data_IF_786535668854
#
_entry.id   IF_786535668854
#
_cell.length_a   1.000
_cell.length_b   1.000
_cell.length_c   1.000
_cell.angle_alpha   90.00
_cell.angle_beta   90.00
_cell.angle_gamma   90.00
#
_symmetry.space_group_name_H-M   'P 1'
#
loop_
_entity.id
_entity.type
_entity.pdbx_description
1 polymer ?
#
# COMPACT_ATOMS: atom_id res chain seq x y z
N UNK A 1 -42.82 14.44 2.83
CA UNK A 1 -41.70 13.46 2.10
C UNK A 1 -40.87 13.07 3.30
N UNK A 2 -40.79 11.78 2.94
CA UNK A 2 -39.86 10.47 3.68
C UNK A 2 -38.18 11.73 4.32
N UNK A 3 -37.91 11.57 5.45
CA UNK A 3 -36.66 11.97 5.18
C UNK A 3 -35.89 11.26 4.70
N UNK A 4 -34.77 11.63 3.49
CA UNK A 4 -34.14 11.53 3.23
C UNK A 4 -32.80 11.11 4.36
N UNK A 5 -33.07 9.41 4.92
CA UNK A 5 -31.92 9.10 6.15
C UNK A 5 -30.15 8.97 5.35
N UNK A 6 -30.02 10.31 4.79
CA UNK A 6 -28.31 9.97 4.62
C UNK A 6 -27.27 9.09 5.33
N UNK A 7 -27.19 7.71 4.79
CA UNK A 7 -26.13 7.20 5.79
C UNK A 7 -24.83 7.84 6.21
N UNK A 8 -24.62 8.01 7.95
CA UNK A 8 -23.55 9.11 8.05
C UNK A 8 -22.52 8.01 7.79
N UNK A 9 -21.71 8.96 6.49
CA UNK A 9 -20.12 8.24 6.70
C UNK A 9 -19.61 8.41 7.97
N UNK A 10 -18.64 7.44 8.04
CA UNK A 10 -17.58 7.13 8.98
C UNK A 10 -16.07 6.75 8.77
N UNK A 11 -15.51 7.56 9.57
CA UNK A 11 -13.77 7.13 8.35
C UNK A 11 -12.83 6.79 9.96
N UNK A 12 -12.06 5.36 9.95
CA UNK A 12 -10.76 5.71 10.59
C UNK A 12 -9.29 5.56 9.86
N UNK A 13 -8.72 5.55 10.27
CA UNK A 13 -7.34 5.51 9.74
C UNK A 13 -6.41 5.68 10.70
N UNK A 14 -5.02 4.79 10.00
CA UNK A 14 -4.24 4.27 11.27
C UNK A 14 -2.79 3.99 10.40
N UNK A 15 -1.40 4.47 11.13
CA UNK A 15 -0.45 4.47 10.03
C UNK A 15 0.52 3.42 11.07
N UNK A 16 0.60 2.20 10.22
CA UNK A 16 1.72 1.58 11.09
C UNK A 16 3.18 1.41 10.86
N UNK A 17 4.22 1.91 11.96
CA UNK A 17 5.45 1.47 11.03
C UNK A 17 5.64 -0.32 10.43
N UNK A 18 6.13 -0.49 9.23
CA UNK A 18 6.80 -1.49 8.60
C UNK A 18 8.10 -1.50 8.19
N UNK A 19 8.88 -0.89 9.12
CA UNK A 19 10.66 -0.62 8.63
C UNK A 19 10.48 -2.01 9.27
N UNK A 20 11.86 -2.91 8.40
CA UNK A 20 12.53 -4.09 9.11
C UNK A 20 13.08 -3.74 10.45
N UNK A 21 13.04 -5.24 10.95
CA UNK A 21 13.26 -5.41 12.43
C UNK A 21 14.42 -5.64 12.27
N UNK A 22 15.22 -6.61 11.20
CA UNK A 22 16.52 -7.15 11.39
C UNK A 22 17.05 -6.75 9.91
N UNK A 23 18.38 -6.35 10.18
CA UNK A 23 19.03 -5.80 9.11
C UNK A 23 20.66 -7.23 9.23
N UNK A 24 21.52 -7.11 7.87
CA UNK A 24 20.56 -6.36 6.06
C UNK A 24 19.61 -7.32 5.88
N UNK A 25 18.68 -6.42 4.80
CA UNK A 25 17.95 -6.80 3.99
C UNK A 25 17.83 -7.16 2.71
N UNK A 26 17.24 -7.92 1.85
CA UNK A 26 17.55 -7.42 0.28
C UNK A 26 16.25 -6.43 0.09
N UNK A 27 16.52 -5.42 -0.70
CA UNK A 27 16.20 -4.62 -1.44
C UNK A 27 16.03 -4.73 -2.58
N UNK A 28 14.03 -4.42 -2.47
CA UNK A 28 13.80 -4.66 -4.05
C UNK A 28 13.62 -3.17 -4.56
N UNK A 29 13.46 -3.18 -6.15
CA UNK A 29 13.27 -2.03 -6.92
C UNK A 29 14.71 -1.76 -7.86
N UNK A 30 16.01 -2.38 -7.80
CA UNK A 30 16.93 -2.92 -8.66
C UNK A 30 17.15 -4.03 -9.82
N UNK A 31 17.96 -3.84 -10.70
CA UNK A 31 17.67 -4.70 -11.57
C UNK A 31 18.99 -6.10 -11.30
N UNK A 32 19.32 -5.74 -10.24
CA UNK A 32 21.05 -6.23 -9.40
C UNK A 32 20.14 -6.64 -7.86
N UNK A 33 20.55 -7.55 -7.63
CA UNK A 33 19.95 -7.70 -6.11
C UNK A 33 21.24 -7.20 -5.27
N UNK A 34 20.28 -6.37 -4.29
CA UNK A 34 21.37 -5.48 -3.37
C UNK A 34 20.96 -5.67 -1.78
N UNK A 35 21.58 -5.58 -0.89
CA UNK A 35 21.20 -5.76 0.39
C UNK A 35 21.75 -4.36 1.10
N UNK A 36 20.89 -3.92 2.37
CA UNK A 36 21.03 -2.42 2.80
C UNK A 36 21.17 -3.16 4.17
N UNK A 37 22.24 -2.48 4.51
CA UNK A 37 22.18 -2.41 6.25
C UNK A 37 22.09 -1.12 7.44
N UNK A 38 21.17 -0.36 6.49
CA UNK A 38 21.05 0.69 6.78
C UNK A 38 19.85 1.57 6.66
N UNK A 39 18.70 1.68 8.08
CA UNK A 39 17.40 2.23 7.57
C UNK A 39 17.69 3.71 7.38
N UNK A 40 16.99 4.57 6.19
CA UNK A 40 17.59 6.28 6.16
C UNK A 40 16.58 7.02 6.84
N UNK A 41 14.88 6.09 5.68
CA UNK A 41 13.50 6.97 6.62
C UNK A 41 12.54 5.64 7.19
N UNK A 42 11.64 5.61 7.73
CA UNK A 42 11.15 4.73 8.37
C UNK A 42 10.16 4.01 7.22
N UNK A 43 9.37 2.80 6.74
CA UNK A 43 8.21 2.67 6.20
C UNK A 43 6.81 2.36 6.50
N UNK A 44 6.27 2.67 6.09
CA UNK A 44 4.94 2.97 6.53
C UNK A 44 3.65 1.80 5.66
N UNK A 45 2.82 1.50 6.68
CA UNK A 45 1.46 0.60 6.03
C UNK A 45 0.54 1.81 6.79
N UNK A 46 -0.03 2.13 5.69
CA UNK A 46 -1.18 2.94 5.83
C UNK A 46 -2.34 2.58 5.65
N UNK A 47 -3.64 2.81 6.27
CA UNK A 47 -5.02 2.85 6.10
C UNK A 47 -5.68 3.70 6.19
N UNK A 48 -6.91 3.31 5.19
CA UNK A 48 -8.27 3.91 5.40
C UNK A 48 -9.46 3.34 5.54
N UNK A 49 -10.10 3.08 6.52
CA UNK A 49 -11.40 2.41 6.41
C UNK A 49 -12.51 3.57 6.79
N UNK A 50 -13.36 2.84 5.74
CA UNK A 50 -14.68 3.91 5.35
C UNK A 50 -16.04 2.96 5.40
N UNK A 51 -16.96 3.27 6.24
CA UNK A 51 -18.40 3.03 7.08
C UNK A 51 -19.31 4.06 6.40
N UNK A 52 -20.39 3.64 5.70
CA UNK A 52 -21.81 4.36 5.56
C UNK A 52 -23.00 3.71 5.95
N UNK A 53 -22.15 2.78 7.00
CA UNK A 53 -23.68 2.03 7.83
C UNK A 53 -23.96 0.48 7.12
N UNK A 54 -24.20 0.32 6.09
CA UNK A 54 -24.03 -0.83 5.17
C UNK A 54 -23.21 -1.44 4.16
N UNK A 55 -21.90 -0.73 3.92
CA UNK A 55 -21.00 -1.33 3.28
C UNK A 55 -19.70 -0.16 4.37
N UNK A 56 -18.66 -1.55 4.38
CA UNK A 56 -17.47 -1.25 5.24
C UNK A 56 -16.08 -1.64 4.22
N UNK A 57 -15.33 -0.96 4.15
CA UNK A 57 -14.25 -1.22 3.24
C UNK A 57 -12.92 -0.70 3.75
N UNK A 58 -12.16 -1.14 3.35
CA UNK A 58 -10.41 -1.34 3.97
C UNK A 58 -9.56 -0.61 2.74
N UNK A 59 -8.98 0.03 2.62
CA UNK A 59 -7.91 0.85 1.57
C UNK A 59 -6.73 1.07 2.42
N UNK A 60 -5.60 -0.04 1.92
CA UNK A 60 -4.07 -0.66 2.52
C UNK A 60 -3.15 0.68 1.29
N UNK A 61 -2.11 1.38 2.03
CA UNK A 61 -1.11 1.77 1.02
C UNK A 61 0.18 1.28 1.87
N UNK A 62 1.13 0.43 1.26
CA UNK A 62 2.11 -0.12 2.32
C UNK A 62 3.48 0.64 1.04
N UNK A 63 4.56 1.25 1.92
CA UNK A 63 5.56 1.42 1.47
C UNK A 63 6.60 0.53 0.98
N UNK A 64 6.05 -0.35 0.20
CA UNK A 64 7.69 -1.08 -0.67
C UNK A 64 6.84 -1.46 -2.12
N UNK A 65 7.83 -2.04 -2.89
CA UNK A 65 8.26 -1.86 -4.66
C UNK A 65 7.24 -3.00 -5.10
N UNK A 66 6.79 -4.01 -4.80
CA UNK A 66 5.82 -5.00 -4.97
C UNK A 66 5.22 -5.83 -3.97
N UNK A 67 4.22 -5.99 -3.82
CA UNK A 67 3.37 -7.39 -2.90
C UNK A 67 2.78 -8.54 -3.83
N UNK A 68 3.25 -9.54 -3.14
CA UNK A 68 2.89 -11.06 -3.86
C UNK A 68 1.48 -11.04 -3.56
N UNK A 69 0.73 -11.63 -4.72
CA UNK A 69 -0.65 -11.56 -4.36
C UNK A 69 -1.10 -13.25 -3.24
N UNK A 70 -0.70 -13.85 -2.83
CA UNK A 70 -0.51 -14.99 -1.88
C UNK A 70 -0.23 -13.90 -0.10
N UNK A 71 0.62 -12.91 -0.66
CA UNK A 71 0.51 -11.83 0.87
C UNK A 71 -0.75 -11.49 1.21
N UNK A 72 -0.68 -10.83 -0.17
CA UNK A 72 -2.36 -9.63 0.16
C UNK A 72 -3.73 -10.58 0.64
N UNK A 73 -3.50 -11.78 0.03
CA UNK A 73 -4.59 -12.41 0.24
C UNK A 73 -4.44 -13.53 1.88
N UNK A 74 -3.54 -13.39 2.52
CA UNK A 74 -3.10 -14.01 3.65
C UNK A 74 -3.63 -12.68 4.66
N UNK A 75 -2.48 -11.68 4.45
CA UNK A 75 -3.47 -10.65 5.36
C UNK A 75 -4.61 -10.19 4.87
N UNK A 76 -5.26 -9.96 4.06
CA UNK A 76 -6.91 -9.76 3.80
C UNK A 76 -7.70 -10.55 4.84
N UNK A 77 -7.72 -12.32 3.97
CA UNK A 77 -7.96 -13.23 5.20
C UNK A 77 -8.10 -13.07 6.80
N UNK A 78 -6.96 -12.32 7.29
CA UNK A 78 -6.24 -12.83 8.57
C UNK A 78 -7.24 -11.06 9.09
N UNK A 79 -7.18 -10.54 8.10
CA UNK A 79 -8.16 -8.69 8.91
C UNK A 79 -9.39 -9.25 8.66
N UNK A 80 -9.88 -9.84 7.53
CA UNK A 80 -11.60 -9.89 7.36
C UNK A 80 -12.06 -10.66 9.04
N UNK A 81 -11.09 -11.95 9.33
CA UNK A 81 -11.37 -12.92 10.62
C UNK A 81 -11.46 -11.74 11.74
N UNK A 82 -10.65 -10.54 11.82
CA UNK A 82 -10.84 -9.59 12.67
C UNK A 82 -11.69 -8.71 12.94
N UNK A 83 -11.87 -8.00 11.92
CA UNK A 83 -12.62 -7.24 11.63
C UNK A 83 -13.96 -6.82 11.12
N UNK A 84 -14.70 -8.20 10.37
CA UNK A 84 -15.87 -8.55 9.99
C UNK A 84 -15.96 -7.31 8.28
N UNK A 85 -14.83 -7.30 7.92
CA UNK A 85 -14.65 -6.61 6.47
C UNK A 85 -14.80 -7.23 5.50
N UNK A 86 -15.70 -8.11 4.54
CA UNK A 86 -15.68 -9.04 3.83
C UNK A 86 -14.29 -8.76 2.59
N UNK A 87 -13.70 -10.16 2.69
CA UNK A 87 -12.47 -9.96 1.54
C UNK A 87 -12.13 -9.37 -0.10
N UNK A 88 -13.38 -8.76 -0.42
CA UNK A 88 -13.69 -8.35 -1.63
C UNK A 88 -13.60 -6.72 -1.59
N UNK A 89 -13.48 -6.66 -0.29
CA UNK A 89 -13.75 -4.94 0.52
C UNK A 89 -12.40 -4.42 0.67
N UNK A 90 -11.27 -5.08 0.82
CA UNK A 90 -9.79 -5.05 1.34
C UNK A 90 -9.21 -4.72 0.04
N UNK A 91 -8.63 -3.31 -0.44
CA UNK A 91 -7.72 -3.06 -1.14
C UNK A 91 -6.29 -3.31 -0.21
N UNK A 92 -5.10 -3.72 -0.86
CA UNK A 92 -4.15 -3.76 -0.66
C UNK A 92 -3.22 -3.20 -1.83
N UNK A 93 -2.21 -2.54 -1.65
CA UNK A 93 -1.74 -1.86 -2.65
C UNK A 93 0.09 -1.53 -2.22
N UNK A 94 0.75 -1.53 -2.85
CA UNK A 94 2.33 -0.99 -2.76
C UNK A 94 2.26 0.57 -3.45
N UNK A 95 3.61 1.36 -2.69
CA UNK A 95 4.11 2.50 -3.30
C UNK A 95 4.98 2.20 -4.72
N UNK A 96 5.42 1.40 -4.74
CA UNK A 96 6.62 0.93 -5.71
C UNK A 96 7.64 1.56 -5.36
N UNK A 97 7.74 1.78 -4.15
CA UNK A 97 9.07 2.48 -3.93
C UNK A 97 10.01 1.31 -4.03
N UNK A 98 11.30 1.78 -4.35
CA UNK A 98 12.44 1.31 -4.61
C UNK A 98 13.68 1.33 -3.97
N UNK A 99 13.17 1.31 -2.79
CA UNK A 99 14.04 1.57 -1.40
C UNK A 99 13.30 0.84 -0.06
N UNK A 100 12.48 -0.16 -0.49
CA UNK A 100 11.65 -0.72 0.54
C UNK A 100 12.42 -2.43 0.41
N UNK A 101 12.42 -3.51 1.42
CA UNK A 101 12.82 -4.97 1.52
C UNK A 101 11.77 -6.04 0.58
N UNK A 102 12.42 -6.11 0.22
CA UNK A 102 12.17 -7.77 -1.05
C UNK A 102 11.05 -8.32 -0.39
N UNK A 103 9.67 -8.26 -0.74
CA UNK A 103 8.67 -9.38 -0.23
C UNK A 103 8.10 -10.51 -1.67
N UNK A 104 8.55 -10.20 -2.90
CA UNK A 104 8.56 -10.80 -3.44
C UNK A 104 9.92 -11.42 -4.42
N UNK A 105 9.79 -12.98 -5.10
CA UNK A 105 10.76 -13.27 -5.64
C UNK A 105 10.94 -12.99 -7.02
N UNK A 106 12.24 -13.08 -7.29
CA UNK A 106 12.60 -12.31 -8.94
C UNK A 106 12.29 -11.65 -9.55
N UNK A 107 11.29 -10.42 -8.71
CA UNK A 107 10.86 -9.44 -9.43
C UNK A 107 11.82 -8.02 -9.19
N UNK A 108 12.34 -7.47 -10.26
CA UNK A 108 13.37 -6.73 -10.66
C UNK A 108 14.70 -7.12 -9.98
N UNK A 109 15.02 -8.31 -10.43
CA UNK A 109 16.58 -9.25 -9.80
C UNK A 109 16.41 -9.67 -8.31
N UNK A 110 15.58 -9.09 -7.93
CA UNK A 110 15.63 -9.42 -6.23
C UNK A 110 15.10 -10.51 -5.65
N UNK A 111 15.37 -11.22 -4.83
CA UNK A 111 15.08 -12.68 -4.33
C UNK A 111 14.43 -11.74 -2.92
N UNK A 112 13.30 -12.55 -2.83
CA UNK A 112 12.69 -12.75 -1.51
C UNK A 112 13.17 -12.38 -0.15
N UNK A 113 13.48 -11.57 0.72
CA UNK A 113 13.90 -11.43 2.12
C UNK A 113 12.73 -12.39 3.10
N UNK A 114 13.35 -13.43 3.34
CA UNK A 114 12.45 -14.24 4.17
C UNK A 114 11.89 -13.89 5.57
N UNK A 115 12.67 -13.01 5.96
CA UNK A 115 12.23 -12.33 7.57
C UNK A 115 11.21 -11.37 7.57
N UNK A 116 11.48 -10.55 6.14
CA UNK A 116 10.70 -9.41 6.05
C UNK A 116 9.21 -10.03 5.77
N UNK A 117 9.50 -10.94 4.63
CA UNK A 117 8.38 -11.52 3.99
C UNK A 117 7.13 -12.23 5.03
N UNK A 118 7.96 -12.74 5.60
CA UNK A 118 6.82 -13.44 7.35
C UNK A 118 6.40 -12.21 8.20
N UNK A 119 7.18 -11.05 8.50
CA UNK A 119 6.65 -10.04 9.61
C UNK A 119 5.74 -9.05 8.38
N UNK A 120 5.48 -8.92 7.32
CA UNK A 120 4.40 -8.08 6.76
C UNK A 120 3.17 -8.27 7.02
N UNK A 121 2.70 -9.41 6.25
CA UNK A 121 1.13 -9.83 6.42
C UNK A 121 0.63 -9.05 7.97
N UNK A 122 1.46 -9.53 9.24
CA UNK A 122 1.31 -9.19 10.34
C UNK A 122 0.74 -7.40 10.61
N UNK A 123 1.69 -6.85 9.91
CA UNK A 123 1.55 -5.41 10.08
C UNK A 123 0.62 -5.13 9.27
N UNK A 124 0.65 -5.45 8.42
CA UNK A 124 -0.77 -5.26 7.71
C UNK A 124 -2.15 -5.28 8.26
N UNK A 125 -2.44 -6.38 8.93
CA UNK A 125 -3.14 -7.36 9.58
C UNK A 125 -3.45 -5.92 10.67
N UNK A 126 -2.94 -5.14 11.27
CA UNK A 126 -2.69 -4.28 12.26
C UNK A 126 -3.14 -2.90 12.14
N UNK A 127 -2.66 -2.56 10.64
CA UNK A 127 -3.22 -1.22 10.39
C UNK A 127 -4.59 -1.40 9.90
N UNK A 128 -4.79 -2.39 9.33
CA UNK A 128 -6.41 -2.58 9.04
C UNK A 128 -7.59 -2.60 10.92
N UNK A 129 -6.67 -3.69 11.59
CA UNK A 129 -7.39 -3.58 12.70
C UNK A 129 -7.58 -1.99 13.40
N UNK A 130 -6.58 -1.31 13.43
CA UNK A 130 -6.68 -0.13 13.75
C UNK A 130 -7.16 1.28 13.85
N UNK A 131 -7.49 1.24 11.82
CA UNK A 131 -8.29 1.91 11.05
C UNK A 131 -9.83 1.79 11.53
N UNK A 132 -10.26 0.23 11.15
CA UNK A 132 -11.55 -0.72 11.90
C UNK A 132 -11.94 -0.09 13.64
N UNK A 133 -10.76 0.12 14.42
CA UNK A 133 -11.31 0.64 15.56
C UNK A 133 -11.12 1.98 15.68
N UNK A 134 -10.67 2.85 15.08
CA UNK A 134 -10.52 4.89 15.04
C UNK A 134 -12.03 5.15 13.93
N UNK A 135 -12.90 4.59 13.76
CA UNK A 135 -14.04 4.78 12.84
C UNK A 135 -14.77 6.09 13.89
N UNK A 136 -14.82 6.93 13.39
CA UNK A 136 -15.96 8.41 13.56
C UNK A 136 -16.46 8.64 12.59
N UNK A 137 -17.82 9.65 12.97
CA UNK A 137 -18.32 10.43 12.12
C UNK A 137 -17.10 11.23 11.21
N UNK A 138 -17.83 11.08 9.92
CA UNK A 138 -16.60 12.10 8.69
C UNK A 138 -17.73 12.66 7.17
N UNK A 139 -16.95 13.71 6.81
CA UNK A 139 -16.97 14.28 5.78
C UNK A 139 -15.77 14.11 4.72
N UNK A 140 -16.66 13.96 3.61
CA UNK A 140 -15.87 13.14 2.09
C UNK A 140 -15.96 14.38 1.31
N UNK A 141 -14.46 15.38 0.66
CA UNK A 141 -14.30 16.03 -0.08
C UNK A 141 -14.05 16.04 -1.31
N UNK A 142 -14.02 16.64 -2.62
CA UNK A 142 -13.17 16.10 -3.64
C UNK A 142 -12.41 17.60 -4.00
N UNK A 143 -10.99 17.30 -4.65
CA UNK A 143 -10.59 18.82 -5.38
C UNK A 143 -9.87 18.04 -6.83
N UNK A 144 -9.27 18.79 -7.21
CA UNK A 144 -8.14 18.80 -8.54
C UNK A 144 -7.28 19.52 -8.65
N UNK A 145 -6.27 19.33 -8.50
CA UNK A 145 -4.94 20.35 -8.86
C UNK A 145 -3.87 20.05 -10.11
N UNK A 146 -3.56 20.62 -10.81
CA UNK A 146 -2.77 20.06 -11.56
C UNK A 146 -0.94 20.30 -10.87
N UNK A 147 -0.59 19.71 -11.05
CA UNK A 147 0.89 18.98 -10.75
C UNK A 147 2.29 18.57 -11.29
N UNK A 148 2.09 19.21 -12.73
CA UNK A 148 3.02 19.03 -13.68
C UNK A 148 4.22 18.88 -13.70
N UNK A 149 4.80 20.02 -12.77
CA UNK A 149 5.99 20.16 -12.33
C UNK A 149 6.39 19.10 -11.61
N UNK A 150 5.25 18.13 -11.16
CA UNK A 150 6.13 16.95 -10.13
C UNK A 150 5.92 15.49 -11.16
N UNK A 151 5.45 15.88 -12.07
CA UNK A 151 6.03 14.71 -13.12
C UNK A 151 6.73 15.04 -14.41
N UNK A 152 7.30 13.93 -14.99
CA UNK A 152 8.04 13.77 -16.31
C UNK A 152 7.65 12.06 -16.68
N UNK A 153 7.74 11.94 -18.04
CA UNK A 153 7.70 11.01 -18.73
C UNK A 153 8.95 10.67 -18.44
N UNK A 154 9.60 9.24 -18.07
CA UNK A 154 11.46 8.78 -18.42
C UNK A 154 11.39 8.21 -19.68
N UNK A 155 10.37 8.08 -20.50
CA UNK A 155 10.54 7.37 -21.76
C UNK A 155 10.80 8.59 -22.63
N UNK A 156 12.01 8.47 -23.34
CA UNK A 156 11.90 9.42 -24.10
C UNK A 156 12.00 8.53 -25.77
N UNK A 157 12.11 9.14 -26.99
CA UNK A 157 11.28 9.28 -28.27
C UNK A 157 12.49 10.49 -28.82
N UNK A 158 13.66 9.76 -29.56
CA UNK A 158 14.19 10.84 -30.43
C UNK A 158 14.03 10.96 -31.47
N UNK A 159 14.42 11.87 -32.28
CA UNK A 159 14.20 12.58 -33.72
C UNK A 159 15.36 11.91 -34.13
N UNK A 160 15.50 11.31 -35.42
CA UNK A 160 16.24 11.49 -36.28
C UNK A 160 15.47 12.08 -37.68
N UNK A 161 16.33 12.87 -37.90
CA UNK A 161 15.28 13.72 -39.08
C UNK A 161 14.03 14.11 -38.35
N UNK A 162 13.12 13.69 -39.36
CA UNK A 162 11.78 13.98 -38.80
C UNK A 162 10.81 13.05 -38.45
N UNK A 163 11.89 11.26 -38.09
CA UNK A 163 10.72 10.47 -37.95
C UNK A 163 11.66 10.40 -36.55
N UNK A 164 10.27 10.00 -35.48
CA UNK A 164 10.69 9.23 -34.38
C UNK A 164 11.32 7.87 -34.25
N UNK A 165 11.89 7.63 -33.64
CA UNK A 165 12.79 7.02 -33.44
C UNK A 165 12.48 5.74 -32.09
N UNK A 166 12.49 4.45 -31.73
CA UNK A 166 12.29 4.04 -30.30
C UNK A 166 13.40 3.48 -29.96
#
# INVERSE_FOLDING_TARGET
>A
APAETHAELRAGAAKVDVTPLVLPVIRNGGFIEASDNKVVDPLHARCLVLDDRVTRLAIVVVDSCMLPRELCDEAKRLASDKTGIPLDRILISATHCHSAPSSMNYCLGSRVDPRYRAFLPGKLVEAIVQANASLQPAKAAWGRVDAAEFTACRRWSFLKGNELVD
#
